data_IF_797510707809
#
_entry.id   IF_797510707809
#
_cell.length_a   1.000
_cell.length_b   1.000
_cell.length_c   1.000
_cell.angle_alpha   90.00
_cell.angle_beta   90.00
_cell.angle_gamma   90.00
#
_symmetry.space_group_name_H-M   'P 1'
#
loop_
_entity.id
_entity.type
_entity.pdbx_description
1 polymer ?
#
# COMPACT_ATOMS: atom_id res chain seq x y z
N UNK A 1 9.31 -5.97 8.96
CA UNK A 1 9.04 -7.43 8.10
C UNK A 1 8.59 -7.48 6.74
N UNK A 2 9.80 -7.58 6.04
CA UNK A 2 9.59 -8.43 4.24
C UNK A 2 9.34 -9.73 4.51
N UNK A 3 8.26 -9.95 4.51
CA UNK A 3 8.32 -11.42 4.46
C UNK A 3 7.96 -11.85 3.06
N UNK A 4 9.11 -11.68 2.22
CA UNK A 4 9.18 -12.45 1.23
C UNK A 4 8.14 -13.57 0.99
N UNK A 5 7.61 -13.77 0.35
CA UNK A 5 6.32 -15.08 -0.20
C UNK A 5 7.24 -16.08 -0.75
N UNK A 6 7.89 -16.96 0.04
CA UNK A 6 8.33 -18.18 -0.85
C UNK A 6 8.09 -18.69 -2.03
N UNK A 7 6.43 -18.39 -1.85
CA UNK A 7 5.51 -19.11 -3.68
C UNK A 7 4.95 -17.95 -3.84
N UNK A 8 4.69 -18.64 -4.90
CA UNK A 8 3.48 -17.97 -6.02
C UNK A 8 2.97 -19.14 -6.68
N UNK A 9 1.27 -18.06 -6.95
CA UNK A 9 0.56 -19.73 -7.54
C UNK A 9 1.04 -20.15 -9.09
N UNK A 10 2.06 -19.25 -9.13
CA UNK A 10 2.34 -19.93 -10.69
C UNK A 10 3.82 -20.89 -10.32
N UNK A 11 5.05 -20.43 -9.10
CA UNK A 11 5.90 -21.41 -8.22
C UNK A 11 4.86 -22.80 -8.09
N UNK A 12 4.07 -22.82 -7.67
CA UNK A 12 3.66 -23.78 -7.11
C UNK A 12 2.64 -24.87 -8.02
N UNK A 13 1.94 -24.10 -9.07
CA UNK A 13 1.49 -24.77 -10.87
C UNK A 13 3.09 -25.25 -11.08
N UNK A 14 3.75 -24.95 -11.46
CA UNK A 14 5.08 -25.41 -12.24
C UNK A 14 6.46 -26.60 -11.47
N UNK A 15 5.42 -26.56 -9.91
CA UNK A 15 6.76 -27.66 -9.32
C UNK A 15 6.47 -29.57 -9.21
N UNK A 16 7.31 -29.86 -9.69
CA UNK A 16 7.46 -30.67 -10.11
C UNK A 16 7.98 -31.88 -8.76
N UNK A 17 7.35 -32.88 -8.05
CA UNK A 17 7.36 -33.35 -7.44
C UNK A 17 8.31 -34.39 -7.70
N UNK A 18 9.14 -35.22 -6.97
CA UNK A 18 9.69 -36.94 -7.15
C UNK A 18 8.91 -38.21 -6.54
N UNK A 19 8.46 -39.06 -7.71
CA UNK A 19 7.67 -40.24 -7.40
C UNK A 19 8.74 -40.93 -6.27
N UNK A 20 8.37 -41.16 -5.08
CA UNK A 20 8.59 -42.62 -4.48
C UNK A 20 8.02 -42.89 -4.11
N UNK A 21 8.26 -44.42 -3.67
CA UNK A 21 7.58 -46.04 -3.75
C UNK A 21 6.57 -45.78 -2.77
N UNK A 22 6.82 -44.97 -1.54
CA UNK A 22 5.76 -44.59 -0.39
C UNK A 22 5.73 -43.27 -0.28
N UNK A 23 5.13 -42.60 -1.31
CA UNK A 23 4.60 -41.72 -1.49
C UNK A 23 3.22 -40.97 -1.68
N UNK A 24 2.83 -39.55 -1.52
CA UNK A 24 1.37 -39.74 -2.03
C UNK A 24 1.44 -39.94 -3.43
N UNK A 25 0.15 -39.95 -3.62
CA UNK A 25 -0.46 -40.25 -4.99
C UNK A 25 -0.06 -39.19 -6.37
N UNK A 26 -0.23 -38.60 -7.33
CA UNK A 26 0.41 -37.34 -7.86
C UNK A 26 -1.23 -36.82 -8.47
N UNK A 27 -2.36 -37.57 -8.01
CA UNK A 27 -4.06 -37.18 -8.25
C UNK A 27 -4.45 -36.31 -7.03
N UNK A 28 -3.57 -36.75 -5.74
CA UNK A 28 -4.29 -36.22 -4.61
C UNK A 28 -3.53 -35.17 -4.63
N UNK A 29 -1.96 -35.05 -4.34
CA UNK A 29 -1.40 -34.01 -4.62
C UNK A 29 -1.32 -32.75 -5.47
N UNK A 30 -2.34 -33.36 -7.28
CA UNK A 30 -2.77 -32.05 -7.59
C UNK A 30 -3.58 -31.44 -6.70
N UNK A 31 -4.61 -32.34 -6.79
CA UNK A 31 -5.94 -32.00 -6.41
C UNK A 31 -6.03 -31.06 -5.40
N UNK A 32 -5.19 -31.47 -4.30
CA UNK A 32 -4.82 -30.40 -3.52
C UNK A 32 -4.07 -28.93 -3.82
N UNK A 33 -3.06 -29.07 -4.68
CA UNK A 33 -2.54 -27.97 -4.97
C UNK A 33 -3.35 -26.61 -6.24
N UNK A 34 -4.76 -27.42 -6.60
CA UNK A 34 -5.05 -26.64 -6.98
C UNK A 34 -5.73 -25.71 -6.83
N UNK A 35 -6.40 -26.56 -5.18
CA UNK A 35 -7.13 -25.35 -4.16
C UNK A 35 -5.97 -24.93 -3.51
N UNK A 36 -4.74 -24.92 -3.03
CA UNK A 36 -3.85 -24.06 -2.82
C UNK A 36 -3.18 -22.89 -3.62
N UNK A 37 -3.66 -23.47 -5.06
CA UNK A 37 -3.22 -22.53 -6.22
C UNK A 37 -4.07 -20.91 -6.04
N UNK A 38 -5.67 -21.72 -5.68
CA UNK A 38 -6.66 -20.89 -6.08
C UNK A 38 -6.85 -19.81 -4.66
N UNK A 39 -6.14 -20.71 -3.41
CA UNK A 39 -6.39 -19.31 -2.49
C UNK A 39 -4.89 -18.54 -2.57
N UNK A 40 -4.24 -18.49 -3.27
CA UNK A 40 -2.81 -18.05 -3.14
C UNK A 40 -3.35 -16.58 -4.40
N UNK A 41 -4.22 -17.11 -5.20
CA UNK A 41 -4.58 -16.16 -6.57
C UNK A 41 -5.51 -14.85 -5.75
N UNK A 42 -6.94 -15.89 -4.56
CA UNK A 42 -7.16 -15.33 -3.63
C UNK A 42 -6.83 -13.76 -3.16
N UNK A 43 -5.48 -14.87 -2.57
CA UNK A 43 -4.78 -13.97 -0.86
C UNK A 43 -4.29 -12.47 -2.02
N UNK A 44 -3.37 -12.93 -2.83
CA UNK A 44 -2.65 -11.92 -3.92
C UNK A 44 -3.64 -11.11 -4.39
N UNK A 45 -4.67 -10.91 -4.89
CA UNK A 45 -6.12 -10.16 -5.47
C UNK A 45 -6.39 -8.97 -4.14
N UNK A 46 -6.79 -9.89 -2.49
CA UNK A 46 -7.01 -9.04 -1.34
C UNK A 46 -6.00 -8.35 -1.31
N UNK A 47 -4.79 -8.89 -0.97
CA UNK A 47 -3.25 -7.82 -0.63
C UNK A 47 -3.29 -6.71 -1.84
N UNK A 48 -3.70 -6.83 -2.94
CA UNK A 48 -3.74 -6.11 -4.14
C UNK A 48 -4.84 -4.61 -3.47
N UNK A 49 -6.21 -5.26 -3.26
CA UNK A 49 -7.07 -4.14 -3.05
C UNK A 49 -6.76 -3.69 -2.02
N UNK A 50 -6.26 -4.46 -1.13
CA UNK A 50 -6.16 -3.62 0.28
C UNK A 50 -5.00 -2.75 0.55
N UNK A 51 -4.19 -2.54 -0.40
CA UNK A 51 -2.95 -2.22 -0.72
C UNK A 51 -3.29 -0.60 -0.98
N UNK A 52 -5.07 -0.94 -2.75
CA UNK A 52 -5.00 0.35 -3.37
C UNK A 52 -5.98 1.15 -2.28
N UNK A 53 -7.15 0.49 -1.33
CA UNK A 53 -7.73 1.21 -0.59
C UNK A 53 -6.48 1.71 0.41
N UNK A 54 -5.67 1.22 0.85
CA UNK A 54 -4.37 2.02 1.85
C UNK A 54 -3.92 3.20 1.18
N UNK A 55 -3.52 3.08 0.21
CA UNK A 55 -2.80 4.42 -1.05
C UNK A 55 -4.29 5.49 -1.07
N UNK A 56 -5.30 4.72 -1.17
CA UNK A 56 -6.45 5.73 -1.32
C UNK A 56 -6.50 6.64 0.05
N UNK A 57 -7.03 6.14 0.86
CA UNK A 57 -6.96 6.21 2.30
C UNK A 57 -6.03 7.40 2.96
N UNK A 58 -4.40 6.75 2.64
CA UNK A 58 -3.80 8.01 3.06
C UNK A 58 -3.29 9.30 2.13
N UNK A 59 -3.78 8.92 0.98
CA UNK A 59 -4.36 10.31 -0.09
C UNK A 59 -5.07 11.16 0.71
N UNK A 60 -6.67 10.99 0.87
CA UNK A 60 -7.40 11.19 1.15
C UNK A 60 -6.96 12.04 2.95
N UNK A 61 -6.63 11.39 3.77
CA UNK A 61 -5.66 12.18 5.04
C UNK A 61 -5.31 13.26 4.46
N UNK A 62 -3.64 12.84 3.82
CA UNK A 62 -3.26 14.05 3.21
C UNK A 62 -3.99 15.17 2.86
N UNK A 63 -4.91 15.22 1.74
CA UNK A 63 -5.88 16.28 1.57
C UNK A 63 -6.05 16.76 2.37
N UNK A 64 -6.94 16.20 2.92
CA UNK A 64 -7.55 16.67 4.36
C UNK A 64 -6.82 17.73 5.82
N UNK A 65 -5.79 16.87 5.68
CA UNK A 65 -4.60 17.48 6.66
C UNK A 65 -4.02 19.32 6.08
N UNK A 66 -4.14 18.81 4.38
CA UNK A 66 -4.01 20.63 3.62
C UNK A 66 -4.81 21.03 3.64
N UNK A 67 -5.80 20.71 4.11
CA UNK A 67 -7.42 21.99 3.75
C UNK A 67 -7.41 22.29 5.40
N UNK A 68 -6.82 21.48 5.82
CA UNK A 68 -7.20 22.04 7.93
C UNK A 68 -6.08 23.11 8.07
N UNK A 69 -4.96 22.64 7.61
CA UNK A 69 -3.74 23.86 7.29
C UNK A 69 -3.75 25.39 6.76
N UNK A 70 -4.64 25.07 5.33
CA UNK A 70 -5.44 26.17 4.41
C UNK A 70 -5.84 27.17 5.78
N UNK A 71 -7.02 25.92 6.13
CA UNK A 71 -8.24 27.01 7.06
C UNK A 71 -7.80 27.74 8.18
N UNK A 72 -6.94 26.92 8.40
CA UNK A 72 -5.62 27.49 10.29
C UNK A 72 -5.06 28.56 9.66
N UNK A 73 -4.31 29.06 8.49
CA UNK A 73 -3.69 30.33 8.24
C UNK A 73 -4.44 30.96 7.51
N UNK A 74 -5.93 30.73 7.19
CA UNK A 74 -6.97 31.93 6.91
C UNK A 74 -7.52 32.42 8.18
N UNK A 75 -7.67 31.75 9.13
CA UNK A 75 -8.40 31.98 10.82
C UNK A 75 -7.38 33.05 11.00
N UNK A 76 -5.98 32.61 11.26
CA UNK A 76 -4.92 33.50 11.78
C UNK A 76 -4.67 35.04 10.91
N UNK A 77 -4.82 35.17 9.62
CA UNK A 77 -4.65 35.99 8.84
C UNK A 77 -5.68 36.76 9.62
N UNK A 78 -7.06 36.62 9.70
CA UNK A 78 -8.53 37.27 9.70
C UNK A 78 -8.06 38.04 11.15
N UNK A 79 -6.89 37.07 12.12
CA UNK A 79 -6.82 37.96 13.53
C UNK A 79 -5.87 38.63 13.81
N UNK A 80 -4.76 38.59 13.03
CA UNK A 80 -3.98 39.40 12.91
C UNK A 80 -3.11 39.96 11.35
N UNK A 81 -3.58 41.23 10.71
CA UNK A 81 -3.77 41.48 9.41
C UNK A 81 -2.45 42.51 9.05
N UNK A 82 -0.94 41.96 10.06
CA UNK A 82 0.27 43.10 9.63
C UNK A 82 1.51 42.40 9.54
N UNK A 83 1.63 41.10 8.79
CA UNK A 83 2.62 40.30 8.19
C UNK A 83 1.98 39.29 7.65
N UNK A 84 2.13 39.16 6.35
CA UNK A 84 1.78 38.02 5.52
C UNK A 84 2.68 38.17 4.75
N UNK A 85 3.75 38.41 4.48
CA UNK A 85 5.38 38.16 3.51
C UNK A 85 5.50 37.14 3.85
N UNK A 86 5.93 37.09 5.24
CA UNK A 86 6.72 35.88 5.89
C UNK A 86 6.03 34.23 6.00
N UNK A 87 5.07 34.75 6.00
CA UNK A 87 4.14 33.44 6.49
C UNK A 87 3.96 32.54 4.83
N UNK A 88 4.07 33.19 3.60
CA UNK A 88 3.83 32.60 2.31
C UNK A 88 5.26 31.85 2.07
N UNK A 89 6.31 32.77 2.45
CA UNK A 89 8.09 31.91 2.83
C UNK A 89 7.65 30.18 3.15
N UNK A 90 6.96 30.45 4.79
CA UNK A 90 7.03 29.14 5.47
C UNK A 90 6.53 28.47 4.42
N UNK A 91 4.87 28.65 4.13
CA UNK A 91 4.17 27.57 3.44
C UNK A 91 4.83 27.28 1.90
N UNK A 92 5.39 28.03 1.70
CA UNK A 92 6.51 27.47 0.52
C UNK A 92 7.50 26.55 0.30
N UNK A 93 8.13 26.78 1.39
CA UNK A 93 8.88 25.94 1.98
C UNK A 93 8.41 24.65 2.66
N UNK A 94 7.40 24.81 3.61
CA UNK A 94 6.24 23.30 3.95
C UNK A 94 6.16 22.67 2.63
N UNK A 95 5.71 23.17 1.85
CA UNK A 95 4.86 22.40 0.35
C UNK A 95 6.15 21.90 -0.50
N UNK A 96 7.48 22.27 -0.34
CA UNK A 96 8.73 21.88 -0.74
C UNK A 96 9.28 20.52 0.02
N UNK A 97 9.37 20.34 1.14
CA UNK A 97 9.50 19.36 2.34
C UNK A 97 8.33 18.18 1.98
N UNK A 98 7.36 18.26 1.89
CA UNK A 98 6.26 17.74 1.46
C UNK A 98 6.63 16.98 0.34
N UNK A 99 6.59 17.51 -0.68
CA UNK A 99 7.09 16.52 -2.20
C UNK A 99 8.16 15.70 -1.77
N UNK A 100 9.25 16.39 -1.04
CA UNK A 100 10.84 16.19 -1.17
C UNK A 100 10.35 14.43 -0.24
N UNK A 101 9.90 14.39 0.41
CA UNK A 101 8.95 13.62 1.32
C UNK A 101 8.69 12.55 0.93
N UNK A 102 7.48 12.74 0.11
CA UNK A 102 6.51 11.70 -0.07
C UNK A 102 7.54 11.06 -1.74
N UNK A 103 8.78 11.42 -2.12
CA UNK A 103 9.43 10.89 -2.79
C UNK A 103 10.42 9.16 -2.54
#
# INVERSE_FOLDING_TARGET
MNENLKLNAEKIFNKNFSVDFQGYTPQEVDSFLDVVIQDYQVIEKVINEKSDENRKLKYTVATLEAEIIELKAKLVITETPSDTGNLDILKRLARLEEIILNK
#
